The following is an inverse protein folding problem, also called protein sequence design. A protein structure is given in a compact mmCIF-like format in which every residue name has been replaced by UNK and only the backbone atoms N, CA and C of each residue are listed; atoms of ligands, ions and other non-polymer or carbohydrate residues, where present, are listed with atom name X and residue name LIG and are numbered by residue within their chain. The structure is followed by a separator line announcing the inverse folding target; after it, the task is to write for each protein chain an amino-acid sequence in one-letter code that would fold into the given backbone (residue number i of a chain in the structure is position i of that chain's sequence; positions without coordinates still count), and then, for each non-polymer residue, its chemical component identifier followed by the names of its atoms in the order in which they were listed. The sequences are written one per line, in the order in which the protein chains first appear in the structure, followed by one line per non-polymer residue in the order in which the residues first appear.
data_IF_939747152705
#
_entry.id   IF_939747152705
#
_cell.length_a   1.000
_cell.length_b   1.000
_cell.length_c   1.000
_cell.angle_alpha   90.00
_cell.angle_beta   90.00
_cell.angle_gamma   90.00
#
_symmetry.space_group_name_H-M   'P 1'
#
loop_
_entity.id
_entity.type
_entity.pdbx_description
1 polymer ?
#
# COMPACT_ATOMS: atom_id res chain seq x y z
N UNK A 1 -4.76 8.86 23.77
CA UNK A 1 -6.18 8.84 23.41
C UNK A 1 -6.29 8.55 22.05
N UNK A 2 -6.83 7.08 21.34
CA UNK A 2 -6.51 6.94 20.20
C UNK A 2 -8.26 7.64 19.98
N UNK A 3 -8.02 8.48 18.82
CA UNK A 3 -9.06 9.63 18.06
C UNK A 3 -10.12 8.14 17.15
N UNK A 4 -11.05 8.31 16.93
CA UNK A 4 -12.03 7.69 16.41
C UNK A 4 -12.73 8.76 15.24
N UNK A 5 -12.66 7.98 13.28
CA UNK A 5 -13.46 8.83 12.88
C UNK A 5 -14.26 7.78 12.35
N UNK A 6 -15.92 8.41 12.21
CA UNK A 6 -17.12 7.85 11.26
C UNK A 6 -16.24 7.66 9.94
N UNK A 7 -16.50 6.50 9.39
CA UNK A 7 -16.17 5.84 7.88
C UNK A 7 -17.06 5.12 6.78
N UNK A 8 -17.08 5.62 5.22
CA UNK A 8 -18.02 4.36 5.09
C UNK A 8 -17.02 2.95 4.79
N UNK A 9 -17.61 2.09 5.50
CA UNK A 9 -17.01 1.02 5.67
C UNK A 9 -17.76 -0.13 4.46
N UNK A 10 -17.14 -0.21 3.45
CA UNK A 10 -17.07 -1.39 2.66
C UNK A 10 -16.90 -2.85 2.90
N UNK A 11 -17.61 -3.79 2.68
CA UNK A 11 -17.70 -5.29 3.24
C UNK A 11 -17.52 -6.50 1.99
N UNK A 12 -16.46 -7.47 2.32
CA UNK A 12 -16.42 -7.92 1.21
C UNK A 12 -16.96 -9.78 1.77
N UNK A 13 -17.30 -10.99 1.65
CA UNK A 13 -16.76 -11.96 1.67
C UNK A 13 -16.27 -12.88 0.97
N UNK A 14 -15.20 -13.30 0.55
CA UNK A 14 -14.27 -14.11 -0.58
C UNK A 14 -13.02 -14.91 -0.05
N UNK A 15 -12.67 -15.49 -0.52
CA UNK A 15 -11.34 -16.30 -0.25
C UNK A 15 -10.02 -15.67 -1.24
N UNK A 16 -9.13 -15.19 0.19
CA UNK A 16 -8.48 -14.09 -0.33
C UNK A 16 -6.77 -14.89 0.46
N UNK A 17 -5.71 -14.55 -0.85
CA UNK A 17 -4.35 -14.64 0.31
C UNK A 17 -4.19 -14.09 1.39
N UNK A 18 -4.11 -14.54 2.28
CA UNK A 18 -3.88 -13.76 3.81
C UNK A 18 -2.57 -14.52 4.81
N UNK A 19 -1.82 -13.67 5.28
CA UNK A 19 -0.67 -14.01 6.17
C UNK A 19 -0.61 -13.12 7.26
N UNK A 20 -0.34 -13.78 8.70
CA UNK A 20 -0.42 -13.27 9.67
C UNK A 20 1.26 -13.43 10.14
N UNK A 21 1.76 -12.33 10.74
CA UNK A 21 3.05 -12.27 10.77
C UNK A 21 3.23 -12.12 12.43
N UNK A 22 3.50 -13.09 13.17
CA UNK A 22 3.41 -13.05 14.63
C UNK A 22 4.66 -12.19 15.26
N UNK A 23 5.67 -11.94 14.12
CA UNK A 23 7.02 -11.42 15.10
C UNK A 23 6.51 -9.69 15.30
N UNK A 24 5.84 -9.56 14.03
CA UNK A 24 5.82 -7.68 13.77
C UNK A 24 4.58 -7.22 14.69
N UNK A 25 3.02 -8.74 14.68
CA UNK A 25 2.04 -8.52 14.79
C UNK A 25 1.45 -7.75 13.88
N UNK A 26 1.20 -8.12 13.02
CA UNK A 26 0.25 -7.66 11.36
C UNK A 26 0.07 -8.80 10.72
N UNK A 27 -1.66 -8.15 10.09
CA UNK A 27 -1.66 -9.19 8.67
C UNK A 27 -1.28 -8.54 7.77
N UNK A 28 -1.43 -9.57 6.58
CA UNK A 28 -0.90 -9.00 4.88
C UNK A 28 -2.36 -9.69 4.51
N UNK A 29 -3.40 -8.80 3.74
CA UNK A 29 -4.53 -9.25 2.58
C UNK A 29 -4.18 -8.85 1.17
N UNK A 30 -4.12 -9.98 0.66
CA UNK A 30 -3.99 -9.86 -1.58
C UNK A 30 -5.29 -9.48 -2.16
N UNK A 31 -5.97 -8.50 -2.12
CA UNK A 31 -7.00 -8.00 -3.11
C UNK A 31 -6.28 -7.82 -4.90
N UNK A 32 -6.48 -9.21 -5.79
CA UNK A 32 -6.21 -9.11 -7.21
C UNK A 32 -6.66 -7.76 -7.65
N UNK A 33 -6.78 -7.75 -8.52
CA UNK A 33 -7.35 -6.35 -9.55
C UNK A 33 -6.83 -6.79 -10.93
N UNK A 34 -8.09 -6.84 -12.50
CA UNK A 34 -7.98 -6.81 -13.67
C UNK A 34 -7.45 -7.88 -14.05
N UNK A 35 -8.09 -9.16 -13.97
CA UNK A 35 -7.64 -10.41 -14.06
C UNK A 35 -6.38 -10.94 -13.50
N UNK A 36 -5.98 -10.50 -12.31
CA UNK A 36 -5.00 -10.96 -11.60
C UNK A 36 -3.48 -9.93 -12.43
N UNK A 37 -3.17 -9.53 -13.11
CA UNK A 37 -2.81 -8.83 -13.58
C UNK A 37 -1.89 -7.53 -12.42
N UNK A 38 -2.50 -6.98 -11.37
CA UNK A 38 -2.40 -6.47 -10.66
C UNK A 38 -2.75 -6.70 -9.13
N UNK A 39 -2.24 -6.78 -8.02
CA UNK A 39 -2.39 -6.82 -6.66
C UNK A 39 -2.68 -5.74 -5.87
N UNK A 40 -3.77 -5.52 -5.07
CA UNK A 40 -3.27 -4.31 -3.90
C UNK A 40 -2.88 -5.31 -2.67
N UNK A 41 -2.07 -5.12 -1.73
CA UNK A 41 -1.87 -5.74 -0.58
C UNK A 41 -2.22 -4.88 0.35
N UNK A 42 -2.70 -5.22 1.56
CA UNK A 42 -3.62 -4.24 2.71
C UNK A 42 -2.22 -5.22 3.55
N UNK A 43 -1.43 -4.10 4.34
CA UNK A 43 -0.63 -4.57 5.42
C UNK A 43 -1.13 -3.92 6.82
N UNK A 44 -1.91 -4.24 7.86
CA UNK A 44 -2.58 -4.30 9.16
C UNK A 44 -2.26 -4.72 10.35
N UNK A 45 -1.91 -3.87 11.26
CA UNK A 45 -1.38 -4.12 12.65
C UNK A 45 -1.96 -5.11 13.32
N UNK A 46 -1.86 -5.39 14.26
CA UNK A 46 -2.84 -6.44 15.06
C UNK A 46 -3.64 -5.82 15.80
N UNK A 47 -2.83 -4.51 16.44
CA UNK A 47 -3.41 -3.50 17.45
C UNK A 47 -3.15 -2.32 17.17
N UNK A 48 -3.12 -1.25 17.61
CA UNK A 48 -2.51 0.03 17.93
C UNK A 48 -1.37 -0.19 18.88
N UNK A 49 -0.42 -0.77 18.98
CA UNK A 49 0.41 -0.69 20.10
C UNK A 49 1.39 0.39 20.44
N UNK A 50 1.59 1.26 19.73
CA UNK A 50 2.28 2.63 20.26
C UNK A 50 1.43 3.57 20.34
N UNK A 51 2.60 4.98 20.68
CA UNK A 51 1.75 6.18 20.81
C UNK A 51 1.19 6.87 19.77
N UNK A 52 1.10 6.51 18.30
CA UNK A 52 0.40 6.90 17.35
C UNK A 52 -0.20 6.23 16.29
N UNK A 53 0.07 5.20 15.60
CA UNK A 53 -0.86 4.42 14.65
C UNK A 53 -0.57 3.09 14.69
N UNK A 54 0.16 2.49 15.54
CA UNK A 54 0.38 0.90 15.45
C UNK A 54 1.43 0.29 14.34
N UNK A 55 1.99 1.22 13.26
CA UNK A 55 2.78 1.02 12.66
C UNK A 55 4.32 1.70 12.34
N UNK A 56 4.79 2.05 13.88
CA UNK A 56 6.00 2.17 13.97
C UNK A 56 6.81 1.30 13.31
N UNK A 57 6.96 0.03 14.24
CA UNK A 57 8.26 -1.22 13.98
C UNK A 57 7.59 -1.57 12.77
N UNK A 58 6.35 -1.60 11.65
CA UNK A 58 6.75 -1.74 10.41
C UNK A 58 7.24 -0.88 9.72
N UNK A 59 7.12 -0.11 9.61
CA UNK A 59 7.97 1.63 9.25
C UNK A 59 9.20 1.10 9.05
N UNK A 60 9.48 1.09 10.30
CA UNK A 60 11.29 0.89 10.87
C UNK A 60 11.82 -0.27 10.18
N UNK A 61 11.14 -1.43 10.48
CA UNK A 61 11.48 -2.68 10.14
C UNK A 61 11.34 -3.09 8.35
N UNK A 62 10.42 -2.63 7.36
CA UNK A 62 10.68 -2.76 6.26
C UNK A 62 11.19 -2.46 5.02
N UNK A 63 11.91 -3.58 4.44
CA UNK A 63 12.62 -3.39 3.41
C UNK A 63 12.20 -4.19 1.99
N UNK A 64 12.73 -3.82 1.06
CA UNK A 64 12.19 -4.56 0.09
C UNK A 64 12.14 -6.37 0.02
N UNK A 65 13.28 -6.41 0.56
CA UNK A 65 13.67 -8.38 1.14
C UNK A 65 12.28 -8.69 1.82
N UNK A 66 12.12 -7.89 2.84
CA UNK A 66 11.10 -8.68 3.82
C UNK A 66 9.42 -8.52 3.03
N UNK A 67 9.76 -7.02 2.30
CA UNK A 67 8.14 -6.58 1.89
C UNK A 67 7.79 -8.23 0.57
N UNK A 68 8.94 -8.33 -0.07
CA UNK A 68 9.18 -9.34 -0.72
C UNK A 68 8.44 -10.97 -0.34
N UNK A 69 9.48 -11.32 0.40
CA UNK A 69 9.08 -12.32 1.86
C UNK A 69 7.81 -12.78 2.12
N UNK A 70 7.17 -11.35 2.48
CA UNK A 70 5.59 -11.46 3.09
C UNK A 70 4.80 -12.19 2.31
N UNK A 71 5.02 -11.11 1.05
CA UNK A 71 4.02 -11.34 -0.24
C UNK A 71 4.20 -12.36 -1.30
N UNK A 72 5.22 -13.10 -0.73
CA UNK A 72 5.15 -14.55 -1.64
C UNK A 72 3.78 -15.38 -1.51
N UNK A 73 3.53 -16.02 -2.64
CA UNK A 73 2.40 -16.61 -2.37
C UNK A 73 2.35 -18.04 -1.58
N UNK A 74 4.01 -18.15 -1.69
CA UNK A 74 4.06 -19.46 -0.91
C UNK A 74 3.84 -19.37 0.48
N UNK A 75 4.26 -18.44 1.05
CA UNK A 75 4.26 -17.57 2.26
C UNK A 75 2.44 -17.63 2.85
N UNK A 76 1.69 -17.11 1.99
CA UNK A 76 0.82 -16.80 2.12
C UNK A 76 -0.74 -18.10 1.82
N UNK A 77 -1.72 -17.48 2.90
CA UNK A 77 -2.60 -18.91 2.90
C UNK A 77 -3.67 -18.41 1.65
N UNK A 78 -4.64 -18.86 1.68
CA UNK A 78 -5.73 -18.76 1.09
C UNK A 78 -6.96 -19.46 2.06
N UNK A 79 -7.75 -18.66 2.21
CA UNK A 79 -8.44 -18.41 2.96
C UNK A 79 -10.01 -17.65 2.88
N UNK A 80 -10.81 -18.12 3.33
CA UNK A 80 -11.95 -17.22 3.16
C UNK A 80 -11.85 -15.89 4.40
N UNK A 81 -12.48 -15.06 4.23
CA UNK A 81 -12.14 -13.79 4.65
C UNK A 81 -13.34 -12.86 4.39
N UNK A 82 -13.92 -12.22 6.02
CA UNK A 82 -15.35 -11.27 6.08
C UNK A 82 -14.02 -10.12 6.28
N UNK A 83 -14.09 -9.70 5.20
CA UNK A 83 -13.04 -8.21 4.53
C UNK A 83 -13.94 -7.11 4.99
N UNK A 84 -13.33 -5.74 5.32
CA UNK A 84 -13.84 -4.77 5.65
C UNK A 84 -12.82 -3.23 5.37
N UNK A 85 -13.27 -3.28 4.65
CA UNK A 85 -12.18 -2.18 4.19
C UNK A 85 -12.98 -0.49 4.00
N UNK A 86 -12.05 0.57 4.47
CA UNK A 86 -12.91 1.90 3.74
C UNK A 86 -12.80 2.54 2.44
N UNK A 87 -14.02 3.24 2.26
CA UNK A 87 -13.95 3.84 0.73
C UNK A 87 -12.98 4.38 1.40
N UNK A 88 -11.65 5.12 0.41
CA UNK A 88 -10.58 6.15 0.46
C UNK A 88 -10.26 6.53 -1.14
N UNK A 89 -10.09 8.03 -0.79
CA UNK A 89 -9.94 8.58 -1.61
C UNK A 89 -8.62 9.42 -1.09
N UNK A 90 -7.34 9.30 -1.84
CA UNK A 90 -6.36 9.77 -1.52
C UNK A 90 -5.59 10.80 -2.48
N UNK A 91 -5.11 11.58 -2.40
CA UNK A 91 -4.67 12.71 -3.32
C UNK A 91 -3.84 13.10 -2.20
N UNK A 92 -2.28 13.18 -3.23
CA UNK A 92 -1.54 14.16 -2.16
C UNK A 92 -0.37 14.35 -3.82
N UNK A 93 0.36 15.65 -3.29
CA UNK A 93 0.95 16.57 -4.00
C UNK A 93 2.70 16.60 -3.20
N UNK A 94 3.34 15.92 -3.78
CA UNK A 94 4.89 16.19 -3.03
C UNK A 94 5.62 17.25 -4.21
N UNK A 95 6.63 17.66 -3.21
CA UNK A 95 7.78 18.40 -3.82
C UNK A 95 9.13 17.40 -3.66
N UNK A 96 9.56 16.93 -4.21
CA UNK A 96 10.61 15.92 -3.97
C UNK A 96 11.92 16.28 -4.30
N UNK A 97 12.06 17.51 -4.19
CA UNK A 97 13.56 17.62 -4.44
C UNK A 97 14.38 17.72 -3.24
N UNK A 98 13.63 18.14 -2.08
CA UNK A 98 14.68 18.48 -0.74
C UNK A 98 14.31 16.67 -0.15
N UNK A 99 13.45 15.64 -0.90
CA UNK A 99 13.71 14.21 -0.53
C UNK A 99 14.78 13.50 -1.00
N UNK A 100 14.44 13.68 -3.08
CA UNK A 100 15.75 13.21 -3.01
C UNK A 100 17.15 13.61 -3.04
N UNK A 101 16.96 14.91 -2.87
CA UNK A 101 18.67 15.65 -2.25
C UNK A 101 18.95 14.89 -0.91
N UNK A 102 18.29 14.82 -0.31
CA UNK A 102 18.33 13.63 0.96
C UNK A 102 18.80 12.28 0.43
N UNK A 103 18.17 11.63 -0.35
CA UNK A 103 18.95 10.52 -0.86
C UNK A 103 20.22 10.54 -1.92
N UNK A 104 20.88 11.87 -2.00
CA UNK A 104 22.16 11.90 -2.45
C UNK A 104 21.99 12.55 -3.97
N UNK A 105 20.63 12.61 -4.59
CA UNK A 105 20.61 13.15 -5.93
C UNK A 105 20.70 15.05 -5.32
N UNK A 106 22.27 15.47 -5.16
CA UNK A 106 22.22 16.75 -4.96
C UNK A 106 22.88 17.63 -5.83
N UNK A 107 24.00 17.07 -6.82
CA UNK A 107 24.22 17.92 -7.94
C UNK A 107 23.41 18.28 -8.92
N UNK A 108 22.21 17.45 -9.39
CA UNK A 108 21.20 17.52 -10.26
C UNK A 108 20.20 19.03 -10.00
N UNK A 109 20.19 19.08 -8.77
CA UNK A 109 19.38 20.42 -8.39
C UNK A 109 20.88 21.68 -8.15
N UNK A 110 21.99 21.24 -8.31
CA UNK A 110 22.53 22.72 -7.99
C UNK A 110 22.87 23.23 -9.40
N UNK A 111 22.45 25.09 -9.68
CA UNK A 111 23.27 25.48 -11.41
C UNK A 111 24.87 25.20 -11.10
N UNK A 112 25.56 25.24 -10.34
CA UNK A 112 26.99 25.06 -10.30
C UNK A 112 27.83 23.53 -10.32
N UNK A 113 26.95 22.92 -9.63
CA UNK A 113 27.59 21.37 -9.94
C UNK A 113 26.53 20.39 -11.09
N UNK A 114 25.45 20.64 -11.30
CA UNK A 114 25.15 19.62 -12.18
C UNK A 114 25.43 19.67 -13.91
N UNK A 115 25.59 18.56 -13.87
CA UNK A 115 26.09 18.07 -15.36
C UNK A 115 24.57 17.75 -16.30
N UNK A 116 24.35 18.45 -17.11
CA UNK A 116 23.36 17.80 -18.22
C UNK A 116 23.60 18.04 -19.46
N UNK A 117 25.39 17.96 -19.88
CA UNK A 117 25.84 18.31 -21.46
C UNK A 117 25.72 17.24 -22.23
N UNK A 118 25.13 16.04 -21.96
CA UNK A 118 24.46 14.90 -22.84
C UNK A 118 22.92 15.59 -23.41
N UNK A 119 22.31 16.83 -22.83
CA UNK A 119 21.39 17.15 -23.18
C UNK A 119 21.54 18.50 -23.64
N UNK A 120 22.13 18.82 -23.62
CA UNK A 120 22.73 20.66 -23.69
C UNK A 120 24.06 21.08 -23.73
N UNK A 121 24.42 21.62 -24.53
CA UNK A 121 25.82 22.00 -24.62
C UNK A 121 25.82 23.18 -23.95
N UNK A 122 24.96 23.94 -22.99
CA UNK A 122 24.77 24.73 -22.80
C UNK A 122 24.44 24.73 -20.85
N UNK A 123 26.14 25.35 -20.28
CA UNK A 123 26.02 24.63 -18.80
C UNK A 123 25.36 25.51 -17.75
N UNK A 124 23.87 26.10 -17.82
CA UNK A 124 23.07 26.34 -17.58
C UNK A 124 22.15 25.71 -17.24
N UNK A 125 21.85 24.32 -17.52
CA UNK A 125 20.73 23.55 -17.39
C UNK A 125 20.90 22.98 -15.42
N UNK A 126 19.51 22.99 -14.96
CA UNK A 126 19.84 22.02 -14.08
C UNK A 126 17.88 21.41 -13.72
N UNK A 127 18.06 20.70 -12.40
CA UNK A 127 16.37 20.80 -12.23
C UNK A 127 16.13 21.88 -11.09
N UNK A 128 15.43 22.46 -11.16
CA UNK A 128 14.92 23.41 -10.62
C UNK A 128 13.89 22.59 -9.25
N UNK A 129 12.79 22.04 -9.98
CA UNK A 129 11.85 21.62 -8.62
C UNK A 129 11.49 20.12 -9.46
N UNK A 130 10.64 19.32 -8.56
CA UNK A 130 10.21 17.94 -9.01
C UNK A 130 9.09 17.69 -8.48
N UNK A 131 7.49 17.95 -9.27
CA UNK A 131 6.29 17.38 -8.67
C UNK A 131 5.76 16.56 -8.71
N UNK A 132 5.51 15.73 -7.80
CA UNK A 132 5.16 14.41 -8.17
C UNK A 132 3.48 14.35 -7.68
N UNK A 133 2.78 14.10 -8.32
CA UNK A 133 1.13 14.22 -7.33
C UNK A 133 0.88 12.92 -7.84
N UNK A 134 0.11 12.26 -7.10
CA UNK A 134 -0.58 10.94 -7.25
C UNK A 134 -1.90 10.97 -6.30
N UNK A 135 -3.02 9.98 -7.06
CA UNK A 135 -4.10 10.12 -6.80
C UNK A 135 -4.77 8.44 -6.68
N UNK A 136 -5.42 7.73 -5.57
CA UNK A 136 -5.90 6.78 -5.51
C UNK A 136 -7.03 6.75 -4.97
N UNK A 137 -8.13 6.13 -5.32
CA UNK A 137 -9.48 5.85 -5.43
C UNK A 137 -10.03 4.21 -5.07
N UNK A 138 -10.01 3.98 -4.19
CA UNK A 138 -10.73 2.61 -3.75
C UNK A 138 -12.44 2.49 -3.34
N UNK A 139 -13.20 1.82 -4.47
CA UNK A 139 -14.10 1.85 -3.77
C UNK A 139 -15.00 -0.05 -4.18
N UNK A 140 -16.09 0.03 -4.30
CA UNK A 140 -17.11 -1.07 -4.10
C UNK A 140 -16.80 -1.71 -5.89
N UNK A 141 -16.74 -0.89 -6.76
CA UNK A 141 -17.04 -1.48 -8.36
C UNK A 141 -15.03 -2.03 -8.53
N UNK A 142 -14.16 -0.64 -8.24
CA UNK A 142 -13.04 -1.05 -8.88
C UNK A 142 -12.04 -3.10 -7.89
N UNK A 143 -12.77 -2.96 -6.77
CA UNK A 143 -12.94 -4.46 -6.03
C UNK A 143 -13.70 -5.30 -6.28
N UNK A 144 -15.20 -5.04 -6.78
CA UNK A 144 -16.08 -6.28 -6.91
C UNK A 144 -15.71 -6.68 -8.32
N UNK A 145 -14.98 -5.68 -9.36
CA UNK A 145 -14.90 -6.51 -10.69
C UNK A 145 -13.96 -7.36 -10.76
N UNK A 146 -13.52 -7.82 -9.36
CA UNK A 146 -12.35 -9.01 -8.88
C UNK A 146 -12.84 -9.89 -7.98
N UNK A 147 -13.58 -9.76 -7.41
CA UNK A 147 -14.69 -10.59 -6.67
C UNK A 147 -16.29 -11.26 -7.34
N UNK A 148 -16.21 -10.96 -8.28
CA UNK A 148 -17.33 -10.96 -9.14
C UNK A 148 -17.81 -12.46 -9.90
N UNK A 149 -16.01 -13.21 -9.74
CA UNK A 149 -16.38 -14.50 -9.64
C UNK A 149 -16.18 -15.25 -8.44
N UNK A 150 -17.07 -14.98 -7.61
CA UNK A 150 -17.38 -15.74 -6.53
C UNK A 150 -18.67 -15.71 -5.90
N UNK A 151 -19.07 -16.55 -5.99
CA UNK A 151 -20.85 -17.13 -5.78
C UNK A 151 -21.29 -16.59 -4.08
N UNK A 152 -22.05 -16.43 -3.90
CA UNK A 152 -22.93 -16.01 -2.53
C UNK A 152 -23.37 -17.78 -2.26
N UNK A 153 -22.74 -17.62 -1.16
CA UNK A 153 -23.53 -18.87 -0.14
C UNK A 153 -23.46 -19.13 1.31
N UNK A 154 -24.16 -18.59 1.97
CA UNK A 154 -24.54 -19.00 3.44
C UNK A 154 -24.18 -19.98 3.93
N UNK A 155 -23.76 -20.32 4.99
CA UNK A 155 -23.58 -21.44 6.14
C UNK A 155 -22.05 -22.50 5.42
N UNK A 156 -21.75 -22.27 6.48
CA UNK A 156 -20.82 -23.17 7.70
C UNK A 156 -20.15 -23.40 8.40
N UNK A 157 -20.06 -23.91 9.91
CA UNK A 157 -19.62 -23.51 11.37
C UNK A 157 -18.04 -22.91 11.12
N UNK A 158 -17.26 -23.35 9.79
CA UNK A 158 -15.45 -22.91 10.09
C UNK A 158 -15.65 -21.17 10.46
N UNK A 159 -14.48 -21.09 11.28
CA UNK A 159 -14.13 -19.64 11.79
C UNK A 159 -13.98 -18.82 10.43
N UNK A 160 -14.76 -18.14 10.32
CA UNK A 160 -14.25 -17.44 9.30
C UNK A 160 -13.45 -16.71 9.59
N UNK A 161 -12.23 -16.17 8.58
CA UNK A 161 -11.00 -15.20 9.58
C UNK A 161 -11.48 -13.58 9.07
N UNK A 162 -11.53 -12.41 10.27
CA UNK A 162 -12.14 -11.21 10.05
C UNK A 162 -11.16 -10.86 9.33
N UNK A 163 -11.10 -9.56 8.86
CA UNK A 163 -9.95 -8.61 8.23
C UNK A 163 -10.53 -7.54 8.06
N UNK A 164 -10.31 -6.47 8.82
CA UNK A 164 -11.21 -5.04 9.20
C UNK A 164 -10.01 -3.99 9.22
N UNK A 165 -10.07 -3.36 8.42
CA UNK A 165 -8.91 -2.21 8.37
C UNK A 165 -9.63 -0.96 8.44
N UNK A 166 -10.00 -1.01 10.04
CA UNK A 166 -10.77 0.06 11.09
C UNK A 166 -9.62 0.93 11.78
N UNK A 167 -8.52 0.82 11.46
CA UNK A 167 -7.63 1.23 11.94
C UNK A 167 -6.10 1.92 11.33
N UNK A 168 -5.14 2.74 10.99
CA UNK A 168 -3.61 2.96 10.52
C UNK A 168 -3.18 1.61 9.78
N UNK A 169 -3.53 1.59 8.46
CA UNK A 169 -2.75 0.57 7.42
C UNK A 169 -1.66 1.17 6.57
N UNK A 170 -0.96 0.30 6.22
CA UNK A 170 -0.06 0.54 4.48
C UNK A 170 -0.71 0.00 3.59
N UNK A 171 -0.49 0.39 2.70
CA UNK A 171 -1.38 -0.55 1.27
C UNK A 171 -0.22 -0.33 -0.14
N UNK A 172 -0.01 -1.43 -0.87
CA UNK A 172 1.02 -0.66 -2.31
C UNK A 172 0.49 -1.73 -3.32
N UNK A 173 -0.12 -1.28 -4.38
CA UNK A 173 -0.82 -1.86 -5.27
C UNK A 173 0.51 -2.03 -6.22
N UNK A 174 0.77 -3.76 -6.77
CA UNK A 174 1.73 -4.55 -7.06
C UNK A 174 1.37 -4.91 -8.81
N UNK A 175 2.06 -4.71 -9.66
CA UNK A 175 2.34 -5.63 -10.55
C UNK A 175 2.77 -7.08 -10.79
N UNK A 176 2.13 -7.91 -10.81
CA UNK A 176 2.17 -9.45 -10.33
C UNK A 176 3.61 -9.96 -11.42
N UNK A 177 3.00 -9.57 -12.74
CA UNK A 177 4.31 -9.73 -13.47
C UNK A 177 5.75 -9.49 -13.09
N UNK A 178 6.05 -8.69 -12.90
CA UNK A 178 7.16 -7.54 -12.56
C UNK A 178 7.64 -7.50 -11.29
N UNK A 179 6.71 -7.76 -10.65
CA UNK A 179 6.86 -7.18 -9.05
C UNK A 179 7.03 -6.09 -8.82
N UNK A 180 6.38 -5.22 -9.85
CA UNK A 180 7.10 -3.85 -9.67
C UNK A 180 5.78 -3.25 -8.92
N UNK A 181 6.68 -2.57 -7.80
CA UNK A 181 5.45 -1.55 -6.48
C UNK A 181 4.88 -0.12 -7.62
N UNK A 182 4.00 -0.20 -8.09
CA UNK A 182 2.84 1.24 -8.79
C UNK A 182 2.75 2.10 -7.94
N UNK A 183 2.04 1.62 -6.56
CA UNK A 183 1.67 2.54 -5.40
C UNK A 183 1.85 2.11 -3.81
N UNK A 184 2.44 3.18 -3.04
CA UNK A 184 2.90 3.03 -1.95
C UNK A 184 1.88 3.81 -1.16
N UNK A 185 2.12 3.52 -0.06
CA UNK A 185 0.81 4.19 0.57
C UNK A 185 0.51 4.10 2.41
N UNK A 186 0.46 4.78 3.40
CA UNK A 186 -0.33 4.86 4.52
C UNK A 186 -1.49 5.33 4.38
N UNK A 187 -2.06 4.58 5.05
CA UNK A 187 -3.89 5.13 4.99
C UNK A 187 -3.88 5.32 6.59
N UNK A 188 -4.14 6.66 7.42
CA UNK A 188 -4.11 6.97 9.14
C UNK A 188 -5.44 7.56 9.34
N UNK A 189 -6.05 8.17 8.54
CA UNK A 189 -7.22 8.98 8.48
C UNK A 189 -8.03 9.16 7.48
N UNK A 190 -9.32 9.57 6.99
CA UNK A 190 -9.85 9.79 5.55
C UNK A 190 -10.08 10.87 6.12
#
# INVERSE_FOLDING_TARGET
QTMTKPVHMMFLKDKFFILHETTMKFRIIELPYMENELSMFLLLPDDINDNTTGLELVERELTYEKLSEWTKSDNMMKAEVDLYLPKLKLEENYDLKSPLSSMGIRNAFDPGQADFTGMSVKKDLFISQVIHKAFVEVNEEGTEAAAATGVLMMRSRVPTMTFKADHPFIFFIRHNKSQTILFFGRFCLP
#
